data_IF_354889128053
#
_entry.id   IF_354889128053
#
_cell.length_a   1.000
_cell.length_b   1.000
_cell.length_c   1.000
_cell.angle_alpha   90.00
_cell.angle_beta   90.00
_cell.angle_gamma   90.00
#
_symmetry.space_group_name_H-M   'P 1'
#
loop_
_entity.id
_entity.type
_entity.pdbx_description
1 polymer ?
#
# COMPACT_ATOMS: atom_id res chain seq x y z
N UNK A 1 43.12 32.18 -13.45
CA UNK A 1 42.88 30.87 -11.95
C UNK A 1 42.02 30.15 -12.65
N UNK A 2 42.72 29.16 -13.27
CA UNK A 2 41.84 27.83 -13.60
C UNK A 2 41.48 26.78 -12.25
N UNK A 3 40.10 26.54 -12.57
CA UNK A 3 40.10 25.46 -11.67
C UNK A 3 39.99 24.25 -12.04
N UNK A 4 40.67 23.39 -11.16
CA UNK A 4 41.23 22.37 -11.59
C UNK A 4 40.09 21.01 -11.67
N UNK A 5 39.49 20.32 -12.98
CA UNK A 5 38.50 19.65 -13.38
C UNK A 5 38.95 18.37 -12.27
N UNK A 6 38.97 18.48 -10.93
CA UNK A 6 39.06 16.93 -10.36
C UNK A 6 38.68 16.02 -11.36
N UNK A 7 39.59 14.76 -11.99
CA UNK A 7 39.33 13.92 -12.96
C UNK A 7 38.73 13.22 -12.04
N UNK A 8 37.19 12.46 -11.57
CA UNK A 8 37.08 11.45 -10.72
C UNK A 8 37.67 10.40 -11.47
N UNK A 9 38.68 9.81 -10.72
CA UNK A 9 39.41 8.28 -11.24
C UNK A 9 38.49 6.95 -10.88
N UNK A 10 38.69 6.49 -11.88
CA UNK A 10 37.55 4.90 -12.55
C UNK A 10 37.66 4.17 -11.18
N UNK A 11 37.34 4.02 -10.39
CA UNK A 11 37.59 3.06 -9.13
C UNK A 11 36.51 1.86 -9.62
N UNK A 12 37.06 0.67 -9.98
CA UNK A 12 36.00 -0.46 -10.41
C UNK A 12 36.18 -0.85 -8.83
N UNK A 13 34.69 -1.24 -9.07
CA UNK A 13 34.37 -2.58 -7.88
C UNK A 13 35.68 -3.17 -7.11
N UNK A 14 36.19 -3.65 -8.33
CA UNK A 14 37.56 -4.90 -7.91
C UNK A 14 38.81 -4.04 -7.10
N UNK A 15 38.78 -2.77 -7.41
CA UNK A 15 39.70 -1.54 -6.63
C UNK A 15 39.12 -1.27 -4.90
N UNK A 16 37.96 -1.65 -4.93
CA UNK A 16 37.61 -1.22 -3.19
C UNK A 16 37.63 -2.69 -2.46
N UNK A 17 38.07 -2.50 -1.53
CA UNK A 17 38.29 -3.24 -0.22
C UNK A 17 37.21 -4.26 -0.46
N UNK A 18 37.33 -5.83 -0.28
CA UNK A 18 36.15 -6.50 -0.39
C UNK A 18 35.18 -6.16 0.77
N UNK A 19 35.42 -5.79 1.98
CA UNK A 19 34.51 -5.72 2.97
C UNK A 19 33.93 -4.48 2.87
N UNK A 20 34.74 -3.78 1.62
CA UNK A 20 33.72 -2.51 1.57
C UNK A 20 32.87 -2.19 0.82
N UNK A 21 32.80 -3.67 -0.14
CA UNK A 21 31.86 -3.85 -1.80
C UNK A 21 30.62 -4.21 -1.23
N UNK A 22 29.43 -3.33 -1.48
CA UNK A 22 27.81 -3.38 -0.77
C UNK A 22 27.65 -4.73 -0.84
N UNK A 23 27.91 -5.95 -1.61
CA UNK A 23 27.41 -6.68 -1.02
C UNK A 23 28.09 -7.73 0.53
N UNK A 24 29.25 -7.22 0.20
CA UNK A 24 29.96 -8.13 1.21
C UNK A 24 30.18 -7.39 2.51
N UNK A 25 29.51 -5.74 2.52
CA UNK A 25 29.18 -5.07 3.39
C UNK A 25 28.02 -5.56 4.29
N UNK A 26 26.73 -5.65 3.34
CA UNK A 26 25.40 -6.05 3.53
C UNK A 26 25.84 -7.14 4.24
N UNK A 27 26.34 -8.42 4.09
CA UNK A 27 26.52 -9.53 4.68
C UNK A 27 26.71 -9.55 5.92
N UNK A 28 28.04 -8.81 6.10
CA UNK A 28 28.65 -8.16 7.17
C UNK A 28 28.55 -7.44 7.86
N UNK A 29 27.57 -6.45 8.28
CA UNK A 29 27.11 -5.26 8.70
C UNK A 29 25.41 -4.89 8.98
N UNK A 30 25.15 -5.78 8.03
CA UNK A 30 23.91 -5.65 7.72
C UNK A 30 23.21 -4.34 6.74
N UNK A 31 21.73 -4.62 6.33
CA UNK A 31 21.23 -3.73 5.33
C UNK A 31 21.03 -2.46 5.69
N UNK A 32 20.56 -2.11 6.99
CA UNK A 32 20.74 -0.73 7.71
C UNK A 32 21.64 -0.10 7.61
N UNK A 33 23.09 -0.77 7.42
CA UNK A 33 24.24 0.51 7.50
C UNK A 33 24.64 0.82 5.85
N UNK A 34 24.28 0.28 4.41
CA UNK A 34 24.28 0.79 3.54
C UNK A 34 23.47 2.19 3.34
N UNK A 35 24.58 2.88 2.20
CA UNK A 35 23.83 4.20 1.90
C UNK A 35 22.67 3.80 0.89
N UNK A 36 21.82 4.49 0.31
CA UNK A 36 20.84 4.59 -0.97
C UNK A 36 21.50 3.95 -2.14
N UNK A 37 23.18 5.00 -2.70
CA UNK A 37 24.17 4.36 -3.43
C UNK A 37 24.06 3.22 -3.07
N UNK A 38 24.55 2.67 -2.06
CA UNK A 38 24.95 1.17 -2.74
C UNK A 38 23.92 0.27 -2.74
N UNK A 39 22.72 0.21 -2.10
CA UNK A 39 21.39 -0.50 -2.13
C UNK A 39 20.84 -0.42 -3.56
N UNK A 40 21.12 0.84 -4.30
CA UNK A 40 20.85 1.13 -5.63
C UNK A 40 21.81 0.07 -6.37
N UNK A 41 23.37 0.26 -6.06
CA UNK A 41 24.47 -0.25 -7.06
C UNK A 41 24.10 -2.04 -6.94
N UNK A 42 23.46 -2.19 -5.91
CA UNK A 42 23.30 -3.54 -5.51
C UNK A 42 22.33 -4.11 -6.89
N UNK A 43 21.05 -3.44 -6.94
CA UNK A 43 19.93 -3.39 -7.78
C UNK A 43 20.20 -3.55 -9.15
N UNK A 44 21.74 -2.45 -10.03
CA UNK A 44 21.64 -2.47 -10.83
C UNK A 44 23.15 -3.21 -11.13
N UNK A 45 23.64 -4.14 -10.15
CA UNK A 45 24.55 -5.36 -10.22
C UNK A 45 25.41 -4.52 -10.99
N UNK A 46 25.39 -3.96 -12.01
CA UNK A 46 26.46 -3.70 -12.69
C UNK A 46 26.88 -2.91 -12.95
N UNK A 47 27.84 -2.23 -13.36
CA UNK A 47 28.24 -0.17 -14.48
C UNK A 47 28.24 -0.55 -15.60
N UNK A 48 28.98 0.27 -15.77
CA UNK A 48 29.06 0.41 -17.42
C UNK A 48 30.51 0.19 -17.71
N UNK A 49 31.41 0.71 -19.25
CA UNK A 49 32.38 0.92 -19.24
C UNK A 49 33.12 1.61 -18.55
N UNK A 50 32.85 3.15 -18.03
CA UNK A 50 33.58 4.20 -17.88
C UNK A 50 33.01 4.35 -16.13
N UNK A 51 32.08 4.06 -15.41
CA UNK A 51 31.79 3.97 -13.95
C UNK A 51 31.20 2.85 -13.47
N UNK A 52 31.45 2.74 -12.11
CA UNK A 52 31.25 1.28 -11.21
C UNK A 52 29.75 1.70 -11.04
N UNK A 53 28.84 0.61 -10.17
CA UNK A 53 27.65 0.13 -10.17
C UNK A 53 27.50 1.37 -8.94
N UNK A 54 28.08 1.48 -8.65
CA UNK A 54 28.37 3.11 -7.11
C UNK A 54 28.37 3.92 -7.76
N UNK A 55 28.97 4.31 -8.64
CA UNK A 55 29.06 5.65 -9.34
C UNK A 55 27.76 6.02 -10.57
N UNK A 56 27.12 4.63 -11.44
CA UNK A 56 26.37 4.87 -11.55
C UNK A 56 24.89 5.11 -10.91
N UNK A 57 25.11 4.66 -9.63
CA UNK A 57 23.94 4.59 -8.95
C UNK A 57 23.84 6.03 -8.08
N UNK A 58 24.85 6.38 -7.81
CA UNK A 58 25.52 8.14 -7.81
C UNK A 58 24.39 9.02 -8.80
N UNK A 59 25.05 8.64 -9.89
CA UNK A 59 24.38 9.23 -11.04
C UNK A 59 23.03 9.64 -11.33
N UNK A 60 22.37 8.47 -10.92
CA UNK A 60 20.72 8.06 -10.91
C UNK A 60 20.12 9.45 -9.69
N UNK A 61 21.07 8.73 -8.58
CA UNK A 61 20.40 10.21 -7.77
C UNK A 61 20.23 11.16 -7.95
N UNK A 62 21.31 11.64 -8.50
CA UNK A 62 21.97 12.79 -8.73
C UNK A 62 20.98 13.61 -9.75
N UNK A 63 20.72 12.41 -10.98
CA UNK A 63 19.55 12.41 -11.78
C UNK A 63 18.01 13.01 -11.11
N UNK A 64 17.59 12.41 -10.42
CA UNK A 64 16.45 12.61 -9.61
C UNK A 64 16.44 13.40 -8.57
N UNK A 65 17.16 13.88 -7.95
CA UNK A 65 17.32 14.91 -6.79
C UNK A 65 17.34 14.21 -5.50
N UNK A 66 17.71 12.60 -5.83
CA UNK A 66 17.68 11.97 -4.63
C UNK A 66 16.96 10.69 -4.74
N UNK A 67 16.42 9.90 -3.64
CA UNK A 67 15.55 8.93 -3.47
C UNK A 67 13.90 9.30 -3.34
N UNK A 68 13.64 10.74 -2.64
CA UNK A 68 12.42 10.96 -3.20
C UNK A 68 12.15 11.17 -4.87
N UNK A 69 13.10 12.12 -5.89
CA UNK A 69 12.63 11.95 -7.12
C UNK A 69 12.82 10.54 -7.56
N UNK A 70 13.42 10.04 -7.36
CA UNK A 70 13.52 8.62 -7.98
C UNK A 70 12.02 7.78 -7.81
N UNK A 71 11.37 8.13 -6.48
CA UNK A 71 10.15 7.38 -6.55
C UNK A 71 9.38 7.76 -7.21
N UNK A 72 9.44 8.94 -7.85
CA UNK A 72 8.72 9.84 -8.90
C UNK A 72 8.56 9.80 -10.39
N UNK A 73 9.98 9.41 -10.50
CA UNK A 73 10.71 8.89 -12.16
C UNK A 73 10.28 8.20 -12.84
N UNK A 74 10.02 8.91 -14.23
CA UNK A 74 9.48 8.04 -15.11
C UNK A 74 10.60 6.96 -15.39
N UNK A 75 10.43 5.86 -16.35
CA UNK A 75 11.25 4.94 -16.66
C UNK A 75 11.60 5.43 -18.14
N UNK A 76 11.49 6.12 -18.93
CA UNK A 76 12.26 6.69 -19.68
C UNK A 76 13.00 7.66 -19.64
N UNK A 77 13.18 8.64 -18.55
CA UNK A 77 14.01 9.57 -17.93
C UNK A 77 14.88 8.56 -17.28
N UNK A 78 15.17 7.65 -16.16
CA UNK A 78 16.03 7.01 -16.12
C UNK A 78 16.90 6.40 -16.91
N UNK A 79 16.06 5.91 -18.23
CA UNK A 79 16.82 5.19 -19.73
C UNK A 79 17.83 6.07 -20.64
N UNK A 80 17.50 7.49 -20.04
CA UNK A 80 18.72 8.70 -20.74
C UNK A 80 19.78 8.83 -19.86
N UNK A 81 20.01 8.35 -18.94
CA UNK A 81 21.33 8.20 -17.92
C UNK A 81 22.00 7.54 -19.05
N UNK A 82 23.53 7.48 -19.26
CA UNK A 82 24.61 6.42 -19.72
C UNK A 82 24.30 5.29 -18.84
N UNK A 83 24.51 3.99 -19.46
CA UNK A 83 24.70 3.06 -18.72
C UNK A 83 22.89 2.48 -17.88
N UNK A 84 22.24 3.09 -17.81
CA UNK A 84 21.01 2.74 -17.61
C UNK A 84 19.90 2.25 -19.07
N UNK A 85 20.06 0.97 -19.15
CA UNK A 85 19.60 0.42 -20.41
C UNK A 85 17.83 -0.02 -19.80
N UNK A 86 16.95 -0.74 -20.48
CA UNK A 86 15.98 -1.13 -19.92
C UNK A 86 16.07 -2.00 -19.01
N UNK A 87 16.79 -3.39 -18.77
CA UNK A 87 16.96 -4.36 -17.63
C UNK A 87 17.20 -3.69 -16.60
N UNK A 88 17.58 -2.66 -16.31
CA UNK A 88 18.29 -1.60 -14.47
C UNK A 88 17.49 -0.94 -15.13
N UNK A 89 16.97 -0.18 -15.76
CA UNK A 89 15.54 0.78 -15.32
C UNK A 89 14.54 -0.33 -14.76
N UNK A 90 13.59 -1.23 -15.33
CA UNK A 90 12.87 -2.32 -15.12
C UNK A 90 13.05 -2.64 -13.71
N UNK A 91 14.60 -3.10 -13.14
CA UNK A 91 14.48 -3.75 -12.13
C UNK A 91 14.46 -3.11 -11.38
N UNK A 92 14.71 -1.48 -11.07
CA UNK A 92 14.63 -0.04 -10.46
C UNK A 92 13.46 -0.16 -9.97
N UNK A 93 12.47 -0.18 -11.28
CA UNK A 93 10.86 0.60 -11.56
C UNK A 93 10.23 -0.63 -10.43
N UNK A 94 10.66 -2.11 -10.64
CA UNK A 94 10.23 -3.01 -9.57
C UNK A 94 10.16 -3.43 -8.38
N UNK A 95 11.75 -2.60 -8.02
CA UNK A 95 12.06 -2.67 -6.53
C UNK A 95 11.62 -1.76 -6.06
N UNK A 96 11.03 -0.35 -6.76
CA UNK A 96 10.32 0.67 -6.07
C UNK A 96 8.52 0.40 -6.25
N UNK A 97 8.07 -0.41 -7.23
CA UNK A 97 6.71 -0.89 -7.30
C UNK A 97 6.28 -2.25 -6.15
N UNK A 98 7.08 -2.82 -5.80
CA UNK A 98 7.16 -3.79 -4.35
C UNK A 98 7.30 -2.87 -3.17
N UNK A 99 8.38 -1.54 -3.24
CA UNK A 99 8.09 -0.67 -1.76
C UNK A 99 7.21 -0.13 -1.81
N UNK A 100 6.59 0.57 -2.93
CA UNK A 100 4.61 0.83 -2.58
C UNK A 100 4.07 -0.12 -1.93
N UNK A 101 3.82 -1.83 -2.68
CA UNK A 101 2.89 -2.40 -2.23
C UNK A 101 3.26 -2.89 -1.11
N UNK A 102 4.06 -2.61 -0.29
CA UNK A 102 4.61 -3.26 1.14
C UNK A 102 4.27 -2.26 1.75
N UNK A 103 4.59 -1.02 2.06
CA UNK A 103 3.97 0.29 2.39
C UNK A 103 2.19 0.74 2.51
N UNK A 104 1.69 -0.46 1.18
CA UNK A 104 0.62 0.03 1.45
C UNK A 104 0.00 -0.94 2.54
N UNK A 105 0.61 -2.36 2.38
CA UNK A 105 0.34 -3.01 3.31
C UNK A 105 0.52 -3.06 4.84
N UNK A 106 1.92 -2.27 5.07
CA UNK A 106 2.08 -1.50 6.33
C UNK A 106 1.30 -0.73 6.55
N UNK A 107 1.07 0.30 6.15
CA UNK A 107 0.02 1.36 6.28
C UNK A 107 -1.22 0.98 6.96
N UNK A 108 -1.86 -0.61 6.14
CA UNK A 108 -3.47 -0.83 6.98
C UNK A 108 -2.82 -1.65 7.72
N UNK A 109 -1.75 -2.05 8.11
CA UNK A 109 -1.86 -3.24 9.54
C UNK A 109 -1.52 -1.73 10.78
N UNK A 110 -1.27 -0.52 10.41
CA UNK A 110 -1.15 0.35 11.92
C UNK A 110 -1.58 0.80 11.31
N UNK A 111 -2.94 1.49 10.84
CA UNK A 111 -4.22 2.26 11.02
C UNK A 111 -5.25 1.49 11.95
N UNK A 112 -5.42 1.73 13.49
CA UNK A 112 -6.07 2.13 14.33
C UNK A 112 -7.30 2.80 14.10
N UNK A 113 -8.55 2.45 13.73
CA UNK A 113 -9.64 2.56 13.16
C UNK A 113 -10.34 3.50 14.75
N UNK A 114 -10.66 4.69 14.71
CA UNK A 114 -10.93 5.91 15.59
C UNK A 114 -12.21 6.36 15.21
N UNK A 115 -12.54 5.89 13.83
CA UNK A 115 -13.65 7.04 13.60
C UNK A 115 -14.48 6.75 12.48
N UNK A 116 -15.11 7.01 12.16
CA UNK A 116 -16.03 6.62 11.14
C UNK A 116 -15.53 7.43 9.77
N UNK A 117 -15.33 8.43 10.15
CA UNK A 117 -14.43 9.16 9.32
C UNK A 117 -12.71 7.95 8.07
N UNK A 118 -12.50 7.85 9.48
CA UNK A 118 -10.98 7.15 8.67
C UNK A 118 -11.16 6.00 8.26
N UNK A 119 -12.65 5.39 8.44
CA UNK A 119 -12.80 3.84 7.40
C UNK A 119 -13.15 4.73 6.28
N UNK A 120 -14.18 5.48 5.87
CA UNK A 120 -14.21 6.24 4.69
C UNK A 120 -13.04 6.92 4.13
N UNK A 121 -11.89 7.42 4.62
CA UNK A 121 -11.11 7.67 4.17
C UNK A 121 -9.90 7.20 3.46
N UNK A 122 -10.04 5.65 3.87
CA UNK A 122 -9.44 4.56 3.51
C UNK A 122 -9.82 4.10 2.50
N UNK A 123 -11.37 3.88 2.05
CA UNK A 123 -11.84 3.69 1.03
C UNK A 123 -12.31 4.36 -0.21
N UNK A 124 -12.66 5.54 0.35
CA UNK A 124 -13.00 6.66 -0.54
C UNK A 124 -12.90 6.66 -2.14
N UNK A 125 -11.15 6.39 -2.43
CA UNK A 125 -10.33 6.60 -3.52
C UNK A 125 -10.75 5.12 -4.39
N UNK A 126 -11.33 4.64 -3.59
CA UNK A 126 -11.06 2.65 -4.27
C UNK A 126 -12.94 2.93 -4.76
N UNK A 127 -13.80 3.51 -3.91
CA UNK A 127 -14.56 3.17 -4.24
C UNK A 127 -15.88 4.25 -4.65
N UNK A 128 -15.57 5.42 -4.44
CA UNK A 128 -16.72 6.13 -5.09
C UNK A 128 -16.88 6.36 -6.48
N UNK A 129 -15.84 5.90 -7.63
CA UNK A 129 -15.95 5.83 -9.03
C UNK A 129 -16.15 4.50 -9.38
N UNK A 130 -16.89 3.50 -8.27
CA UNK A 130 -17.04 2.65 -9.07
C UNK A 130 -18.35 2.46 -9.70
N UNK A 131 -19.12 1.96 -11.10
CA UNK A 131 -19.81 1.43 -11.82
C UNK A 131 -20.92 0.75 -10.62
N UNK A 132 -20.51 0.05 -10.00
CA UNK A 132 -21.36 -0.96 -9.36
C UNK A 132 -21.37 -1.39 -8.14
N UNK A 133 -22.23 -0.83 -6.85
CA UNK A 133 -22.08 -1.60 -5.75
C UNK A 133 -21.07 -2.73 -5.59
N UNK A 134 -20.06 -2.33 -4.33
CA UNK A 134 -19.27 -3.54 -3.99
C UNK A 134 -19.78 -3.45 -2.63
N UNK A 135 -19.71 -4.69 -1.94
CA UNK A 135 -19.34 -4.81 -0.50
C UNK A 135 -18.28 -5.23 -0.42
N UNK A 136 -16.91 -4.57 1.01
CA UNK A 136 -16.32 -5.03 1.49
C UNK A 136 -16.10 -5.24 3.14
N UNK A 137 -15.61 -6.00 3.68
CA UNK A 137 -15.74 -6.25 4.90
C UNK A 137 -13.90 -5.94 5.44
N UNK A 138 -14.08 -5.42 6.42
CA UNK A 138 -12.95 -4.73 6.96
C UNK A 138 -12.66 -5.50 8.13
N UNK A 139 -11.92 -5.97 8.64
CA UNK A 139 -11.74 -6.52 9.84
C UNK A 139 -10.68 -6.13 10.52
N UNK A 140 -10.88 -6.50 11.73
CA UNK A 140 -9.91 -5.55 13.28
C UNK A 140 -9.51 -6.56 14.10
N UNK A 141 -8.92 -6.40 14.96
CA UNK A 141 -8.23 -6.84 16.29
C UNK A 141 -8.79 -6.30 17.67
N UNK A 142 -8.47 -7.13 18.82
CA UNK A 142 -9.39 -6.15 19.46
C UNK A 142 -8.77 -5.00 20.05
N UNK A 143 -7.62 -4.56 19.66
CA UNK A 143 -7.54 -2.72 19.11
C UNK A 143 -7.91 -1.98 18.49
N UNK A 144 -8.38 -2.25 17.47
CA UNK A 144 -9.39 -1.82 16.28
C UNK A 144 -7.77 -1.88 15.13
N UNK A 145 -6.94 -2.40 15.06
CA UNK A 145 -5.58 -2.62 14.32
C UNK A 145 -6.74 -3.45 12.83
N UNK A 146 -6.10 -2.77 12.05
CA UNK A 146 -6.78 -3.66 10.52
C UNK A 146 -6.46 -4.98 10.40
N UNK A 147 -6.94 -5.77 10.42
CA UNK A 147 -5.98 -7.06 10.18
C UNK A 147 -6.15 -7.07 8.74
N UNK A 148 -7.01 -7.05 7.80
CA UNK A 148 -6.97 -6.81 6.49
C UNK A 148 -9.16 -6.41 5.80
N UNK A 149 -8.61 -6.22 4.58
CA UNK A 149 -10.24 -6.46 4.05
C UNK A 149 -10.60 -7.56 2.94
N UNK A 150 -11.69 -7.66 2.53
CA UNK A 150 -11.63 -8.33 1.77
C UNK A 150 -13.53 -8.13 1.19
N UNK A 151 -13.12 -8.84 -0.48
CA UNK A 151 -14.71 -8.45 -0.99
C UNK A 151 -15.43 -9.16 -0.97
N UNK A 152 -16.70 -8.87 -0.30
CA UNK A 152 -17.72 -9.92 0.12
C UNK A 152 -18.98 -9.99 -1.63
N UNK A 153 -19.26 -8.64 -1.67
CA UNK A 153 -20.01 -8.85 -2.91
C UNK A 153 -19.53 -7.67 -3.91
N UNK A 154 -19.85 -8.38 -5.10
CA UNK A 154 -19.89 -6.97 -6.44
C UNK A 154 -21.55 -7.44 -7.16
N UNK A 155 -21.97 -6.08 -7.14
CA UNK A 155 -23.29 -6.22 -8.10
C UNK A 155 -24.11 -5.52 -7.33
N UNK A 156 -25.56 -5.95 -6.89
CA UNK A 156 -26.47 -4.91 -5.98
C UNK A 156 -26.38 -5.67 -4.60
N UNK A 157 -26.92 -4.91 -3.82
CA UNK A 157 -26.83 -5.28 -2.09
C UNK A 157 -28.52 -6.01 -2.15
N UNK A 158 -28.03 -7.27 -2.10
CA UNK A 158 -29.54 -8.00 -2.16
C UNK A 158 -29.49 -9.07 -1.03
N UNK A 159 -30.24 -9.19 -0.27
CA UNK A 159 -30.40 -9.43 1.39
C UNK A 159 -29.56 -11.52 1.24
N UNK A 160 -30.16 -11.62 -0.10
CA UNK A 160 -29.29 -13.33 -0.73
C UNK A 160 -28.15 -13.13 -0.95
N UNK A 161 -27.32 -11.54 -0.89
CA UNK A 161 -25.36 -11.55 -1.58
C UNK A 161 -25.00 -11.74 -0.28
N UNK A 162 -25.13 -10.54 0.63
CA UNK A 162 -24.19 -9.97 1.54
C UNK A 162 -24.91 -11.51 2.94
N UNK A 163 -24.52 -12.34 3.18
CA UNK A 163 -25.34 -13.24 4.12
C UNK A 163 -24.37 -13.10 5.22
N UNK A 164 -24.70 -13.65 6.60
CA UNK A 164 -23.83 -13.60 7.45
C UNK A 164 -22.85 -14.67 7.63
N UNK A 165 -23.42 -15.80 7.32
CA UNK A 165 -22.74 -17.35 7.00
C UNK A 165 -21.03 -16.66 6.55
N UNK A 166 -21.15 -15.59 5.02
CA UNK A 166 -20.31 -15.24 4.41
C UNK A 166 -19.33 -14.31 5.08
N UNK A 167 -19.80 -13.61 5.56
CA UNK A 167 -19.27 -12.42 6.62
C UNK A 167 -18.59 -13.09 7.27
N UNK A 168 -19.13 -13.67 8.54
CA UNK A 168 -18.88 -14.14 9.16
C UNK A 168 -17.60 -15.73 9.31
N UNK A 169 -18.10 -16.22 7.98
CA UNK A 169 -16.73 -17.31 7.65
C UNK A 169 -15.17 -16.13 7.67
N UNK A 170 -15.34 -15.61 6.93
CA UNK A 170 -14.07 -14.34 6.41
C UNK A 170 -13.48 -13.87 7.88
N UNK A 171 -14.37 -13.53 8.62
CA UNK A 171 -13.96 -13.09 9.46
C UNK A 171 -13.45 -14.24 10.73
N UNK A 172 -13.94 -14.99 10.77
CA UNK A 172 -13.35 -16.03 11.95
C UNK A 172 -11.88 -16.94 11.38
N UNK A 173 -12.19 -16.81 9.94
CA UNK A 173 -10.65 -17.71 9.18
C UNK A 173 -9.33 -17.03 9.43
N UNK A 174 -9.45 -15.45 9.80
CA UNK A 174 -8.81 -14.39 10.01
C UNK A 174 -8.71 -13.94 11.48
N UNK A 175 -9.16 -14.44 12.40
CA UNK A 175 -9.16 -14.49 14.15
C UNK A 175 -9.39 -12.72 14.29
N UNK A 176 -10.90 -12.31 13.76
CA UNK A 176 -11.01 -10.50 13.82
C UNK A 176 -12.12 -10.95 14.86
N UNK A 177 -11.43 -9.99 15.87
CA UNK A 177 -12.64 -9.61 16.64
C UNK A 177 -13.67 -8.62 16.77
N UNK A 178 -13.20 -7.75 15.56
CA UNK A 178 -14.73 -6.86 15.22
C UNK A 178 -14.55 -7.10 13.79
N UNK A 179 -15.30 -6.20 13.26
CA UNK A 179 -15.72 -5.98 11.73
C UNK A 179 -16.62 -4.64 11.55
N UNK A 180 -15.82 -4.25 10.08
CA UNK A 180 -16.97 -2.85 9.67
C UNK A 180 -17.11 -3.23 8.50
N UNK A 181 -18.51 -3.17 7.89
CA UNK A 181 -19.44 -3.29 6.71
C UNK A 181 -18.87 -1.90 6.10
N UNK A 182 -18.16 -2.27 4.65
CA UNK A 182 -18.31 -0.82 3.77
C UNK A 182 -18.73 -1.09 2.05
N UNK A 183 -19.24 -0.12 2.21
CA UNK A 183 -20.07 -0.50 0.66
C UNK A 183 -20.43 0.78 0.11
N UNK A 184 -20.27 0.85 -1.13
CA UNK A 184 -20.23 2.20 -2.41
C UNK A 184 -22.04 2.53 -2.64
N UNK A 185 -22.24 3.38 -2.96
CA UNK A 185 -23.62 3.84 -3.85
C UNK A 185 -22.91 4.63 -5.17
N UNK A 186 -23.23 3.69 -6.15
CA UNK A 186 -23.19 4.34 -7.59
C UNK A 186 -23.91 5.46 -7.66
N UNK A 187 -24.79 5.90 -7.52
CA UNK A 187 -25.28 7.10 -7.45
C UNK A 187 -24.59 8.21 -6.83
N UNK A 188 -23.38 7.86 -6.46
CA UNK A 188 -22.86 8.65 -5.71
C UNK A 188 -23.97 9.70 -4.07
N UNK A 189 -25.04 8.87 -3.85
CA UNK A 189 -25.64 9.76 -2.44
C UNK A 189 -25.24 8.33 -1.68
N UNK A 190 -24.57 8.67 -0.19
CA UNK A 190 -24.35 8.10 0.67
C UNK A 190 -25.26 7.43 1.66
N UNK A 191 -26.93 8.13 1.39
CA UNK A 191 -27.99 7.43 2.27
C UNK A 191 -28.80 6.16 2.08
N UNK A 192 -28.60 5.43 3.21
CA UNK A 192 -28.72 3.90 3.23
C UNK A 192 -30.61 3.80 3.16
N UNK A 193 -29.79 2.68 1.88
CA UNK A 193 -31.15 2.15 2.05
C UNK A 193 -32.37 1.52 2.63
N UNK A 194 -33.74 0.89 2.62
CA UNK A 194 -34.00 0.16 3.93
C UNK A 194 -33.35 -1.22 3.69
N UNK A 195 -32.54 -1.69 2.61
CA UNK A 195 -32.34 -2.89 2.80
C UNK A 195 -30.45 -2.99 3.18
N UNK A 196 -30.00 -1.68 3.10
CA UNK A 196 -28.64 -1.66 4.37
C UNK A 196 -28.81 -1.84 5.27
N UNK A 197 -30.16 -0.96 5.54
CA UNK A 197 -30.36 -0.97 7.35
C UNK A 197 -30.99 -2.71 7.48
N UNK A 198 -31.73 -3.38 6.94
CA UNK A 198 -31.84 -4.56 7.63
C UNK A 198 -30.86 -5.51 7.26
N UNK A 199 -30.06 -5.66 6.55
CA UNK A 199 -28.31 -6.13 6.10
C UNK A 199 -28.02 -6.12 7.26
N UNK A 200 -27.86 -4.30 7.76
CA UNK A 200 -26.93 -4.12 8.78
C UNK A 200 -27.07 -4.65 10.18
N UNK A 201 -28.26 -4.78 10.50
CA UNK A 201 -29.29 -5.25 11.66
C UNK A 201 -29.06 -6.61 11.51
N UNK A 202 -29.16 -7.32 10.65
CA UNK A 202 -28.89 -8.64 10.43
C UNK A 202 -27.43 -9.50 10.64
N UNK A 203 -26.69 -8.78 10.35
CA UNK A 203 -24.69 -8.65 10.89
C UNK A 203 -25.21 -8.58 12.28
N UNK A 204 -25.03 -7.19 12.61
CA UNK A 204 -25.39 -7.05 14.01
C UNK A 204 -25.43 -7.93 14.81
N UNK A 205 -26.82 -8.70 14.81
CA UNK A 205 -27.46 -9.80 15.77
C UNK A 205 -26.66 -10.82 15.46
N UNK A 206 -25.88 -11.03 14.07
CA UNK A 206 -25.65 -12.41 14.50
C UNK A 206 -24.55 -12.26 14.77
N UNK A 207 -23.34 -11.02 15.05
CA UNK A 207 -22.04 -10.27 15.23
C UNK A 207 -22.10 -11.17 16.97
N UNK A 208 -22.88 -10.20 17.41
CA UNK A 208 -23.27 -10.77 19.13
C UNK A 208 -23.33 -12.30 19.61
N UNK A 209 -23.71 -12.55 18.55
CA UNK A 209 -23.99 -14.31 19.19
C UNK A 209 -22.85 -15.41 19.16
N UNK A 210 -21.94 -14.28 18.13
CA UNK A 210 -20.43 -15.04 17.85
C UNK A 210 -19.24 -14.55 18.24
N UNK A 211 -19.57 -13.45 19.02
CA UNK A 211 -18.84 -12.70 19.77
C UNK A 211 -17.56 -12.01 18.98
N UNK A 212 -18.34 -11.71 17.84
CA UNK A 212 -17.28 -10.77 16.88
C UNK A 212 -18.24 -9.35 16.81
N UNK A 213 -17.95 -8.23 17.02
CA UNK A 213 -18.63 -7.12 16.68
C UNK A 213 -18.83 -6.40 15.86
N UNK A 214 -19.98 -6.23 15.08
CA UNK A 214 -19.77 -5.23 13.58
C UNK A 214 -20.02 -3.53 14.37
N UNK A 215 -18.87 -3.42 13.71
CA UNK A 215 -18.81 -1.78 14.40
C UNK A 215 -19.53 -0.72 14.24
N UNK A 216 -19.37 -1.01 13.02
CA UNK A 216 -20.31 0.22 11.92
C UNK A 216 -20.27 -0.62 10.11
N UNK A 217 -21.68 -0.04 9.58
CA UNK A 217 -21.98 0.18 8.40
C UNK A 217 -21.26 1.47 7.55
N UNK A 218 -20.10 1.58 6.90
CA UNK A 218 -20.15 2.70 6.14
C UNK A 218 -20.27 2.69 4.87
N UNK A 219 -21.20 3.75 4.10
CA UNK A 219 -21.97 4.02 2.99
C UNK A 219 -21.10 4.92 2.58
N UNK A 220 -20.46 4.41 1.15
CA UNK A 220 -19.58 5.79 0.37
C UNK A 220 -20.41 5.97 -0.79
N UNK A 221 -20.13 7.37 -0.83
CA UNK A 221 -20.51 7.94 -2.16
C UNK A 221 -19.77 9.17 -2.44
N UNK A 222 -20.13 9.96 -3.20
CA UNK A 222 -19.06 10.80 -4.20
C UNK A 222 -18.54 11.88 -3.11
N UNK A 223 -17.27 11.82 -2.84
CA UNK A 223 -16.78 12.47 -1.18
C UNK A 223 -17.87 12.62 -0.36
N UNK A 224 -18.79 11.81 -0.17
CA UNK A 224 -19.76 12.25 0.74
C UNK A 224 -19.54 10.43 1.45
N UNK A 225 -19.56 10.30 2.98
CA UNK A 225 -19.83 8.87 3.71
C UNK A 225 -21.60 9.07 4.81
N UNK A 226 -21.61 7.87 4.61
CA UNK A 226 -22.63 7.86 5.92
C UNK A 226 -22.17 6.65 7.01
N UNK A 227 -22.33 7.08 8.04
CA UNK A 227 -22.02 5.90 9.43
C UNK A 227 -23.27 5.49 9.69
N UNK A 228 -24.19 3.99 9.63
CA UNK A 228 -24.71 3.77 9.78
C UNK A 228 -25.13 3.45 11.69
N UNK A 229 -23.95 3.81 12.09
CA UNK A 229 -23.99 3.78 13.31
C UNK A 229 -24.43 4.60 14.30
N UNK A 230 -23.60 6.18 13.46
CA UNK A 230 -23.91 7.73 13.78
C UNK A 230 -25.49 8.26 13.55
N UNK A 231 -25.92 6.78 12.72
CA UNK A 231 -27.55 7.27 12.58
C UNK A 231 -28.16 6.11 13.22
N UNK A 232 -27.80 5.88 14.28
CA UNK A 232 -28.36 4.79 15.19
C UNK A 232 -28.97 3.87 14.90
N UNK A 233 -29.13 3.47 13.91
CA UNK A 233 -29.07 1.94 13.04
C UNK A 233 -28.80 0.75 13.79
N UNK A 234 -27.19 0.59 14.55
CA UNK A 234 -26.62 -0.13 15.40
C UNK A 234 -26.16 0.73 16.93
N UNK A 235 -25.81 0.25 17.97
CA UNK A 235 -25.13 0.76 19.21
C UNK A 235 -23.96 0.05 19.34
#
# INVERSE_FOLDING_TARGET
>A
MYMEVTVLEKIKIKDIEVSSRPREKMALEGIDKLTNEELLAILINTGNKDTSAIGLAENILKHTSGIKGLVHTDINILQKIKGIGPAKATTIFAAIELSKRISKLRSREKFSIESPESIADIFMEEMRYKNKEIVKLLMLDTKNNIITDVLISEGSLNASIVHPREVFLEAIKRSANRIVLVHNHPSGDPMPSNEDIKITKRIYEAGKILGIDLLDHIIIGDGKYCSLREMQYIS
#
